data_IF_008142121222
#
_entry.id   IF_008142121222
#
_cell.length_a   1.000
_cell.length_b   1.000
_cell.length_c   1.000
_cell.angle_alpha   90.00
_cell.angle_beta   90.00
_cell.angle_gamma   90.00
#
_symmetry.space_group_name_H-M   'P 1'
#
loop_
_entity.id
_entity.type
_entity.pdbx_description
1 polymer ?
#
# COMPACT_ATOMS: atom_id res chain seq x y z
N UNK A 1 37.50 -14.55 7.06
CA UNK A 1 36.64 -13.45 7.32
C UNK A 1 35.51 -12.66 6.66
N UNK A 2 35.92 -13.98 4.94
CA UNK A 2 34.95 -13.50 3.78
C UNK A 2 34.11 -14.36 3.68
N UNK A 3 34.14 -15.70 4.14
CA UNK A 3 33.81 -16.67 4.31
C UNK A 3 32.20 -17.25 5.03
N UNK A 4 32.36 -16.40 6.13
CA UNK A 4 31.23 -15.82 6.66
C UNK A 4 29.44 -15.59 5.91
N UNK A 5 29.74 -14.52 4.82
CA UNK A 5 28.95 -13.68 4.49
C UNK A 5 28.54 -14.68 3.17
N UNK A 6 29.28 -14.94 2.39
CA UNK A 6 28.88 -16.18 1.33
C UNK A 6 28.27 -17.41 1.83
N UNK A 7 28.21 -17.70 3.03
CA UNK A 7 27.86 -19.04 3.67
C UNK A 7 25.95 -18.49 3.86
N UNK A 8 26.29 -17.19 4.76
CA UNK A 8 24.88 -16.56 5.05
C UNK A 8 23.52 -16.38 4.00
N UNK A 9 24.33 -15.89 2.78
CA UNK A 9 23.58 -15.97 1.46
C UNK A 9 23.28 -16.94 0.71
N UNK A 10 23.85 -18.16 0.91
CA UNK A 10 23.87 -19.17 0.46
C UNK A 10 22.74 -19.93 1.41
N UNK A 11 22.57 -19.63 2.50
CA UNK A 11 21.69 -20.17 3.59
C UNK A 11 20.41 -19.66 3.51
N UNK A 12 20.35 -18.13 3.32
CA UNK A 12 19.33 -17.22 2.60
C UNK A 12 18.81 -17.96 1.15
N UNK A 13 19.24 -18.33 0.46
CA UNK A 13 18.51 -19.00 -1.12
C UNK A 13 18.54 -20.05 -1.28
N UNK A 14 18.91 -21.14 0.31
CA UNK A 14 18.36 -22.37 0.44
C UNK A 14 16.75 -22.07 0.97
N UNK A 15 16.77 -21.37 1.90
CA UNK A 15 15.76 -21.17 2.71
C UNK A 15 14.38 -20.90 1.38
N UNK A 16 14.77 -19.74 0.71
CA UNK A 16 13.64 -19.72 -0.10
C UNK A 16 13.39 -20.33 -1.13
N UNK A 17 14.38 -21.40 -1.95
CA UNK A 17 14.03 -22.48 -2.62
C UNK A 17 13.75 -23.37 -2.48
N UNK A 18 14.26 -24.34 -0.78
CA UNK A 18 13.53 -24.90 -0.40
C UNK A 18 12.35 -25.05 0.26
N UNK A 19 11.59 -23.97 0.02
CA UNK A 19 10.02 -23.59 0.55
C UNK A 19 10.27 -23.88 2.37
N UNK A 20 10.86 -22.71 2.60
CA UNK A 20 10.89 -22.96 4.47
C UNK A 20 9.26 -22.39 4.54
N UNK A 21 8.53 -23.54 5.43
CA UNK A 21 7.38 -23.47 5.79
C UNK A 21 7.60 -21.67 6.99
N UNK A 22 8.21 -21.83 7.69
CA UNK A 22 8.22 -20.52 8.22
C UNK A 22 8.63 -18.92 7.35
N UNK A 23 9.22 -19.08 6.53
CA UNK A 23 9.38 -18.14 5.22
C UNK A 23 8.71 -17.43 4.78
N UNK A 24 7.73 -18.93 4.19
CA UNK A 24 7.08 -18.72 3.31
C UNK A 24 5.75 -18.24 4.48
N UNK A 25 5.48 -18.74 5.32
CA UNK A 25 4.38 -18.21 6.19
C UNK A 25 4.38 -16.95 6.27
N UNK A 26 5.76 -16.14 6.44
CA UNK A 26 5.82 -14.83 6.87
C UNK A 26 5.48 -14.44 5.63
N UNK A 27 5.81 -14.36 4.80
CA UNK A 27 6.31 -13.68 3.06
C UNK A 27 4.17 -13.77 2.74
N UNK A 28 3.51 -15.09 3.09
CA UNK A 28 1.70 -14.88 2.92
C UNK A 28 1.17 -14.38 3.94
N UNK A 29 1.30 -13.74 4.91
CA UNK A 29 0.68 -12.93 5.77
C UNK A 29 0.89 -11.18 5.22
N UNK A 30 2.56 -11.23 5.11
CA UNK A 30 2.93 -9.84 4.33
C UNK A 30 2.25 -9.78 3.05
N UNK A 31 1.63 -10.51 2.36
CA UNK A 31 1.14 -10.08 0.83
C UNK A 31 -0.37 -10.30 1.04
N UNK A 32 -0.88 -11.13 1.82
CA UNK A 32 -2.54 -11.30 2.26
C UNK A 32 -3.17 -10.26 2.86
N UNK A 33 -2.15 -9.64 4.09
CA UNK A 33 -3.04 -8.53 4.69
C UNK A 33 -2.51 -7.06 3.99
N UNK A 34 -1.68 -7.28 2.99
CA UNK A 34 -1.61 -5.65 2.67
C UNK A 34 -2.35 -5.82 1.19
N UNK A 35 -2.22 -7.21 0.42
CA UNK A 35 -3.35 -7.05 -0.61
C UNK A 35 -4.97 -6.99 -0.41
N UNK A 36 -5.30 -7.59 0.83
CA UNK A 36 -6.86 -7.13 1.21
C UNK A 36 -7.21 -5.66 1.94
N UNK A 37 -5.81 -4.95 2.76
CA UNK A 37 -6.26 -3.83 2.80
C UNK A 37 -6.56 -3.20 1.49
N UNK A 38 -5.21 -2.54 0.40
CA UNK A 38 -5.43 -2.43 -1.16
C UNK A 38 -6.94 -2.68 -1.47
N UNK A 39 -7.34 -3.96 -1.60
CA UNK A 39 -8.70 -4.08 -2.19
C UNK A 39 -9.65 -3.16 -1.85
N UNK A 40 -9.98 -2.81 -0.21
CA UNK A 40 -10.90 -2.62 0.76
C UNK A 40 -10.63 -1.08 0.49
N UNK A 41 -9.66 -0.45 -0.14
CA UNK A 41 -9.10 1.11 -0.15
C UNK A 41 -9.46 1.89 -1.26
N UNK A 42 -9.21 0.67 -2.36
CA UNK A 42 -9.07 1.15 -3.83
C UNK A 42 -10.30 1.82 -4.35
N UNK A 43 -11.91 1.68 -4.29
CA UNK A 43 -12.87 1.63 -4.44
C UNK A 43 -12.91 3.39 -3.56
N UNK A 44 -13.16 3.26 -2.83
CA UNK A 44 -13.48 4.44 -1.55
C UNK A 44 -12.11 5.80 -2.00
N UNK A 45 -11.18 5.34 -1.92
CA UNK A 45 -10.23 6.20 -1.98
C UNK A 45 -9.99 7.08 -3.83
N UNK A 46 -10.35 5.94 -4.89
CA UNK A 46 -10.59 6.55 -5.93
C UNK A 46 -12.04 6.81 -6.48
N UNK A 47 -12.86 6.53 -5.42
CA UNK A 47 -13.91 8.01 -5.64
C UNK A 47 -13.47 8.83 -5.05
N UNK A 48 -12.83 9.17 -3.75
CA UNK A 48 -13.00 10.55 -3.09
C UNK A 48 -11.74 11.20 -4.09
N UNK A 49 -10.78 10.64 -4.73
CA UNK A 49 -10.10 11.50 -5.95
C UNK A 49 -10.42 11.85 -6.81
N UNK A 50 -11.91 10.91 -7.48
CA UNK A 50 -12.54 11.58 -8.83
C UNK A 50 -13.24 12.88 -8.14
N UNK A 51 -13.76 12.79 -7.06
CA UNK A 51 -14.73 14.05 -6.21
C UNK A 51 -13.44 15.18 -6.09
N UNK A 52 -12.61 14.98 -5.87
CA UNK A 52 -11.77 15.91 -5.38
C UNK A 52 -11.30 16.74 -6.33
N UNK A 53 -11.60 16.10 -7.71
CA UNK A 53 -10.91 16.31 -9.10
C UNK A 53 -11.87 16.95 -9.53
N UNK A 54 -13.08 16.30 -9.86
CA UNK A 54 -14.05 17.56 -10.72
C UNK A 54 -14.90 18.37 -9.84
N UNK A 55 -15.69 17.95 -8.45
CA UNK A 55 -16.58 19.03 -8.03
C UNK A 55 -15.47 20.30 -7.37
N UNK A 56 -16.43 20.96 -7.62
CA UNK A 56 -16.20 22.37 -6.81
C UNK A 56 -17.43 23.20 -5.48
N UNK A 57 -16.74 22.90 -4.24
CA UNK A 57 -17.20 23.19 -2.99
C UNK A 57 -16.08 23.94 -2.46
N UNK A 58 -16.65 24.58 -1.42
CA UNK A 58 -16.18 25.65 -0.96
C UNK A 58 -14.60 25.21 0.24
N UNK A 59 -14.78 24.16 0.70
CA UNK A 59 -13.97 23.46 1.18
C UNK A 59 -13.00 22.19 0.82
N UNK A 60 -12.87 22.50 -0.79
CA UNK A 60 -11.80 21.78 -1.46
C UNK A 60 -10.73 21.65 -1.24
N UNK A 61 -10.37 22.83 -0.69
CA UNK A 61 -8.47 22.79 -0.71
C UNK A 61 -8.17 22.17 0.79
N UNK A 62 -9.14 22.38 1.40
CA UNK A 62 -8.65 21.80 2.78
C UNK A 62 -8.98 20.44 3.19
N UNK A 63 -10.16 20.01 2.61
CA UNK A 63 -9.89 18.19 2.08
C UNK A 63 -8.59 18.03 1.29
N UNK A 64 -8.10 19.10 0.13
CA UNK A 64 -6.86 18.16 -0.09
C UNK A 64 -5.59 18.50 0.44
N UNK A 65 -5.49 19.45 1.33
CA UNK A 65 -4.09 19.54 2.29
C UNK A 65 -4.18 18.74 3.10
N UNK A 66 -5.32 18.32 3.69
CA UNK A 66 -5.64 17.52 4.71
C UNK A 66 -4.98 16.38 4.00
N UNK A 67 -5.25 15.20 2.99
CA UNK A 67 -4.91 14.69 2.00
C UNK A 67 -3.49 14.66 2.43
N UNK A 68 -2.98 15.57 1.32
CA UNK A 68 -1.57 15.51 1.35
C UNK A 68 -0.96 15.46 2.52
N UNK A 69 -1.26 16.59 4.10
CA UNK A 69 -1.08 16.00 5.46
C UNK A 69 -0.70 14.38 5.34
N UNK A 70 -1.88 14.04 5.17
CA UNK A 70 -1.92 12.72 6.14
C UNK A 70 -1.05 11.71 5.03
N UNK A 71 -0.84 11.96 3.67
CA UNK A 71 0.44 11.08 3.05
C UNK A 71 1.40 11.66 3.83
N UNK A 72 1.85 12.38 4.58
CA UNK A 72 3.17 12.84 5.02
C UNK A 72 3.51 12.37 6.62
N UNK A 73 2.30 11.70 6.73
CA UNK A 73 2.06 11.77 8.46
C UNK A 73 3.47 10.17 8.41
N UNK A 74 4.08 10.10 9.31
CA UNK A 74 5.00 9.11 9.68
C UNK A 74 3.98 7.64 10.12
N UNK A 75 4.24 6.83 9.61
CA UNK A 75 3.41 5.88 9.47
C UNK A 75 3.41 4.96 11.05
N UNK A 76 4.33 5.27 12.21
CA UNK A 76 4.50 4.93 13.49
C UNK A 76 3.43 5.61 14.37
N UNK A 77 3.03 6.97 13.65
CA UNK A 77 1.77 8.27 14.18
C UNK A 77 0.80 7.29 14.28
N UNK A 78 0.62 6.88 12.73
CA UNK A 78 -0.88 5.98 12.26
C UNK A 78 -1.10 4.96 13.28
N UNK A 79 0.19 4.08 13.34
CA UNK A 79 0.38 2.76 14.19
C UNK A 79 -0.17 3.01 16.01
N UNK A 80 0.21 4.41 16.15
CA UNK A 80 -0.14 4.42 17.55
C UNK A 80 -1.26 5.08 17.50
N UNK A 81 -2.04 5.81 17.00
CA UNK A 81 -3.28 6.31 16.76
C UNK A 81 -4.64 4.76 16.76
N UNK A 82 -3.91 3.75 16.11
CA UNK A 82 -5.29 2.50 15.78
C UNK A 82 -4.91 1.99 16.95
N UNK A 83 -3.31 1.65 17.80
CA UNK A 83 -3.61 1.44 18.45
C UNK A 83 -4.23 1.52 19.82
N UNK A 84 -4.42 2.77 19.72
CA UNK A 84 -4.86 3.25 20.80
C UNK A 84 -6.54 3.46 21.01
N UNK A 85 -6.70 3.27 19.47
CA UNK A 85 -8.33 3.33 19.22
C UNK A 85 -8.78 1.57 19.70
N UNK A 86 -7.77 0.59 19.62
CA UNK A 86 -8.26 -0.68 19.33
C UNK A 86 -7.88 -1.28 20.68
N UNK A 87 -7.46 -0.78 21.78
CA UNK A 87 -6.89 -0.86 23.03
C UNK A 87 -8.50 -1.34 23.74
N UNK A 88 -8.48 -1.71 24.36
CA UNK A 88 -9.52 -2.17 25.54
C UNK A 88 -10.26 -0.96 25.65
N UNK A 89 -9.40 0.07 26.22
CA UNK A 89 -10.38 1.61 26.56
C UNK A 89 -10.68 2.67 25.11
N UNK A 90 -10.12 1.94 23.94
CA UNK A 90 -10.58 2.95 23.24
C UNK A 90 -11.98 2.65 22.40
N UNK A 91 -12.63 3.64 21.47
CA UNK A 91 -13.40 3.80 21.26
C UNK A 91 -13.68 2.53 20.63
N UNK A 92 -13.19 1.70 19.30
CA UNK A 92 -13.07 0.93 18.82
C UNK A 92 -12.52 -0.65 19.66
N UNK A 93 -12.27 -0.25 20.88
CA UNK A 93 -12.08 -1.82 21.60
C UNK A 93 -12.96 -2.66 21.72
N UNK A 94 -14.04 -2.52 21.77
CA UNK A 94 -14.86 -4.05 21.31
C UNK A 94 -14.76 -4.82 20.26
N UNK A 95 -13.71 -4.43 19.11
CA UNK A 95 -14.20 -5.06 18.04
C UNK A 95 -13.24 -5.93 18.30
N UNK A 96 -11.77 -6.31 19.14
CA UNK A 96 -10.82 -6.69 19.40
C UNK A 96 -9.79 -6.86 18.29
N UNK A 97 -9.64 -5.98 17.57
CA UNK A 97 -8.65 -6.44 16.31
C UNK A 97 -7.45 -6.40 17.13
N UNK A 98 -6.98 -5.30 17.97
CA UNK A 98 -5.22 -5.25 18.37
C UNK A 98 -4.77 -6.88 18.60
N UNK A 99 -3.84 -7.06 17.91
CA UNK A 99 -3.00 -8.21 17.22
C UNK A 99 -3.49 -8.89 16.77
N UNK A 100 -4.54 -8.53 15.71
CA UNK A 100 -4.56 -9.79 14.79
C UNK A 100 -4.67 -9.11 13.34
N UNK A 101 -4.41 -9.70 11.54
CA UNK A 101 -4.63 -9.30 10.93
C UNK A 101 -6.09 -8.00 10.39
N UNK A 102 -6.88 -8.02 11.29
CA UNK A 102 -8.11 -7.49 10.92
C UNK A 102 -7.40 -5.68 11.21
N UNK A 103 -6.89 -5.99 12.46
CA UNK A 103 -6.13 -4.76 13.13
C UNK A 103 -5.33 -4.24 12.09
N UNK A 104 -4.45 -5.17 11.77
CA UNK A 104 -3.17 -4.62 10.98
C UNK A 104 -3.52 -4.00 9.30
N UNK A 105 -5.15 -4.76 9.09
CA UNK A 105 -5.41 -4.03 7.52
C UNK A 105 -6.28 -2.99 7.83
N UNK A 106 -6.31 -2.84 8.82
CA UNK A 106 -7.75 -1.21 9.41
C UNK A 106 -6.11 -0.04 8.91
N UNK A 107 -4.98 -0.22 10.06
CA UNK A 107 -3.69 0.28 9.96
C UNK A 107 -3.20 0.52 8.54
N UNK A 108 -3.00 -0.67 7.67
CA UNK A 108 -2.53 -0.11 6.21
C UNK A 108 -3.68 0.29 5.34
N UNK A 109 -5.00 -0.05 5.42
CA UNK A 109 -6.15 1.39 4.84
C UNK A 109 -5.52 2.38 4.85
N UNK A 110 -5.49 2.88 6.81
CA UNK A 110 -5.45 4.48 6.64
C UNK A 110 -4.28 4.56 6.04
N UNK A 111 -2.99 3.95 6.43
CA UNK A 111 -1.27 4.40 5.24
C UNK A 111 -1.61 4.81 3.60
N UNK A 112 -2.44 3.13 3.14
CA UNK A 112 -2.42 3.72 1.72
C UNK A 112 -3.92 4.47 1.25
N UNK A 113 -4.78 4.71 1.57
CA UNK A 113 -5.96 5.72 1.77
C UNK A 113 -5.62 7.04 1.21
N UNK A 114 -4.69 7.61 1.65
CA UNK A 114 -3.99 9.37 1.36
C UNK A 114 -3.26 9.14 0.30
N UNK A 115 -2.58 7.99 -0.20
CA UNK A 115 -1.93 7.73 -1.36
C UNK A 115 -2.54 7.69 -1.94
N UNK A 116 -3.74 7.01 -2.34
CA UNK A 116 -4.48 6.31 -3.58
C UNK A 116 -5.41 7.50 -3.33
N UNK A 117 -5.58 8.58 -2.95
CA UNK A 117 -6.69 9.61 -3.07
C UNK A 117 -5.78 10.72 -3.83
N UNK A 118 -4.93 11.27 -3.16
CA UNK A 118 -3.88 12.03 -3.87
C UNK A 118 -3.02 11.61 -5.57
N UNK A 119 -3.10 10.38 -5.29
CA UNK A 119 -2.79 10.10 -6.89
C UNK A 119 -3.84 9.94 -7.92
N UNK A 120 -4.88 9.44 -7.36
CA UNK A 120 -6.11 9.21 -8.22
C UNK A 120 -6.55 10.82 -8.57
N UNK A 121 -6.97 11.67 -7.54
CA UNK A 121 -7.15 13.19 -7.98
C UNK A 121 -6.11 13.99 -9.02
N UNK A 122 -5.04 13.71 -9.11
CA UNK A 122 -3.67 13.97 -9.59
C UNK A 122 -4.36 13.68 -11.18
N UNK A 123 -4.73 11.71 -11.25
CA UNK A 123 -4.79 11.51 -12.87
C UNK A 123 -5.99 11.91 -13.09
N UNK A 124 -7.17 12.03 -12.13
CA UNK A 124 -8.39 12.85 -12.83
C UNK A 124 -8.39 14.28 -13.46
N UNK A 125 -7.56 14.96 -12.59
CA UNK A 125 -7.01 16.30 -12.90
C UNK A 125 -6.35 16.01 -14.18
N UNK A 126 -5.70 15.41 -14.63
CA UNK A 126 -4.89 15.20 -15.66
C UNK A 126 -6.06 15.12 -17.02
N UNK A 127 -6.88 14.70 -17.37
CA UNK A 127 -7.51 14.60 -18.22
C UNK A 127 -8.92 15.70 -18.82
N UNK A 128 -9.17 16.26 -20.02
CA UNK A 128 -9.21 17.46 -20.23
C UNK A 128 -10.96 17.40 -20.13
N UNK A 129 -11.39 18.08 -19.27
CA UNK A 129 -12.83 18.25 -19.40
C UNK A 129 -13.51 18.13 -19.70
N UNK A 130 -13.71 18.34 -21.54
CA UNK A 130 -14.20 18.12 -21.93
C UNK A 130 -14.60 16.43 -22.28
N UNK A 131 -13.86 15.53 -22.03
CA UNK A 131 -14.02 13.93 -22.03
C UNK A 131 -14.95 13.83 -21.25
N UNK A 132 -15.64 14.61 -20.13
CA UNK A 132 -16.24 13.86 -19.37
C UNK A 132 -17.70 14.79 -19.39
N UNK A 133 -17.98 16.40 -20.41
CA UNK A 133 -18.62 16.97 -20.62
C UNK A 133 -19.59 16.55 -21.84
N UNK A 134 -18.47 15.86 -22.46
CA UNK A 134 -18.96 14.95 -23.66
C UNK A 134 -19.71 13.80 -23.66
N UNK A 135 -19.03 13.02 -22.46
CA UNK A 135 -19.32 11.96 -22.37
C UNK A 135 -21.30 12.16 -21.33
N UNK A 136 -21.18 13.43 -21.25
CA UNK A 136 -22.30 14.11 -20.67
C UNK A 136 -23.84 14.35 -21.22
N UNK A 137 -23.40 15.34 -22.20
CA UNK A 137 -23.99 15.93 -23.45
C UNK A 137 -24.27 14.33 -24.27
N UNK A 138 -23.82 13.55 -24.61
CA UNK A 138 -24.02 11.84 -25.23
C UNK A 138 -25.47 11.19 -24.40
N UNK A 139 -25.46 11.83 -23.55
CA UNK A 139 -26.78 11.23 -22.85
C UNK A 139 -25.85 9.43 -21.77
N UNK A 140 -24.84 9.74 -21.28
CA UNK A 140 -24.16 9.05 -20.71
C UNK A 140 -24.55 8.65 -19.47
N UNK A 141 -25.14 8.27 -18.08
CA UNK A 141 -25.47 8.21 -16.95
C UNK A 141 -23.98 8.19 -16.45
N UNK A 142 -23.88 8.53 -15.06
CA UNK A 142 -22.96 9.26 -14.18
C UNK A 142 -21.85 8.17 -14.00
N UNK A 143 -22.20 7.08 -13.41
CA UNK A 143 -21.43 5.94 -12.99
C UNK A 143 -20.89 5.29 -14.94
N UNK A 144 -21.71 5.56 -16.35
CA UNK A 144 -20.97 4.93 -17.45
C UNK A 144 -19.91 6.28 -17.58
N UNK A 145 -20.34 7.31 -17.17
CA UNK A 145 -18.91 8.29 -17.63
C UNK A 145 -17.83 8.31 -16.92
N UNK A 146 -17.89 7.95 -15.23
CA UNK A 146 -16.84 7.67 -14.58
C UNK A 146 -16.18 6.74 -15.15
N UNK A 147 -16.66 5.34 -15.36
CA UNK A 147 -16.25 4.43 -16.33
C UNK A 147 -15.52 4.52 -17.87
N UNK A 148 -16.04 5.18 -17.77
CA UNK A 148 -14.86 5.76 -19.49
C UNK A 148 -13.90 6.39 -18.66
N UNK A 149 -13.98 7.13 -17.93
CA UNK A 149 -13.03 8.13 -17.91
C UNK A 149 -11.62 6.72 -16.83
N UNK A 150 -11.98 6.03 -16.56
CA UNK A 150 -11.25 5.06 -15.43
C UNK A 150 -10.61 4.35 -16.19
N UNK A 151 -11.18 4.26 -17.29
CA UNK A 151 -10.74 3.41 -18.40
C UNK A 151 -9.81 3.80 -19.54
N UNK A 152 -10.26 5.03 -19.55
CA UNK A 152 -8.95 6.03 -20.30
C UNK A 152 -7.51 6.26 -19.70
N UNK A 153 -8.15 6.85 -18.10
CA UNK A 153 -7.26 6.66 -16.93
C UNK A 153 -6.63 5.41 -16.57
N UNK A 154 -6.68 4.12 -17.07
CA UNK A 154 -6.25 2.80 -16.78
C UNK A 154 -4.71 3.10 -16.04
N UNK A 155 -3.79 3.91 -17.13
CA UNK A 155 -2.23 3.75 -16.56
C UNK A 155 -2.19 4.40 -15.80
N UNK A 156 -2.67 5.89 -15.34
CA UNK A 156 -2.44 6.61 -14.21
C UNK A 156 -3.15 5.41 -12.61
N UNK A 157 -4.20 5.61 -12.79
CA UNK A 157 -4.87 5.00 -11.84
C UNK A 157 -3.74 3.26 -11.40
N UNK A 158 -3.35 3.05 -12.49
CA UNK A 158 -2.88 1.77 -11.94
C UNK A 158 -1.30 1.70 -11.07
N UNK A 159 -0.53 3.20 -11.78
CA UNK A 159 0.53 3.45 -11.21
C UNK A 159 0.14 4.59 -9.72
N UNK A 160 -1.07 4.59 -9.33
CA UNK A 160 -1.45 5.17 -8.07
C UNK A 160 -1.62 3.61 -7.21
N UNK A 161 -2.20 2.66 -7.71
CA UNK A 161 -2.89 1.34 -6.95
C UNK A 161 -0.99 0.59 -6.92
N UNK A 162 -0.53 0.08 -7.41
CA UNK A 162 1.11 0.07 -7.02
C UNK A 162 1.79 0.94 -6.51
N UNK A 163 1.74 2.41 -6.23
CA UNK A 163 2.70 3.45 -5.19
C UNK A 163 1.97 2.90 -4.37
N UNK A 164 0.80 2.96 -4.01
CA UNK A 164 0.17 2.41 -2.42
C UNK A 164 0.40 1.44 -1.98
N UNK A 165 0.20 0.11 -3.19
CA UNK A 165 0.39 -1.11 -2.55
C UNK A 165 2.23 -0.87 -2.10
N UNK A 166 2.73 -0.41 -2.58
CA UNK A 166 4.19 -0.81 -2.53
C UNK A 166 4.74 0.11 -0.95
N UNK A 167 3.78 1.64 -0.61
CA UNK A 167 4.02 1.59 0.37
C UNK A 167 3.69 1.15 1.72
N UNK A 168 2.45 0.31 1.50
CA UNK A 168 1.90 -0.73 2.57
C UNK A 168 2.66 -1.50 2.91
N UNK A 169 3.47 -2.22 1.94
CA UNK A 169 4.08 -3.42 2.10
C UNK A 169 5.16 -3.40 2.73
N UNK A 170 6.13 -1.99 2.61
CA UNK A 170 7.45 -1.52 3.16
C UNK A 170 7.19 -1.37 4.75
N UNK A 171 5.04 -1.35 5.04
CA UNK A 171 5.47 -0.85 6.38
C UNK A 171 6.25 -1.49 7.64
N UNK A 172 6.74 -0.75 8.39
CA UNK A 172 7.20 -1.88 9.70
C UNK A 172 5.89 -0.93 11.07
N UNK A 173 6.19 0.07 11.23
CA UNK A 173 5.94 1.03 12.50
C UNK A 173 4.22 0.77 12.70
N UNK A 174 3.33 0.54 11.91
CA UNK A 174 1.97 0.58 12.27
C UNK A 174 1.92 -1.27 12.41
N UNK A 175 2.72 -2.08 11.70
CA UNK A 175 2.51 -3.25 11.65
C UNK A 175 2.86 -4.08 13.35
N UNK A 176 3.79 -3.36 13.66
CA UNK A 176 4.62 -4.17 14.66
C UNK A 176 3.98 -3.86 15.53
N UNK A 177 3.75 -2.16 15.75
CA UNK A 177 2.40 -1.92 17.14
C UNK A 177 1.31 -2.52 17.38
N UNK A 178 0.30 -2.20 15.69
CA UNK A 178 -0.86 -2.92 15.87
C UNK A 178 -1.03 -4.63 15.91
N UNK A 179 -0.02 -5.69 14.95
CA UNK A 179 0.01 -6.34 14.47
C UNK A 179 0.76 -7.50 15.63
N UNK A 180 1.70 -7.25 16.86
CA UNK A 180 2.72 -7.80 17.79
C UNK A 180 3.44 -8.39 17.47
N UNK A 181 3.70 -8.65 16.17
CA UNK A 181 4.79 -9.86 15.43
C UNK A 181 4.73 -11.32 16.00
N UNK A 182 3.15 -11.61 16.01
CA UNK A 182 2.94 -12.73 16.38
C UNK A 182 3.20 -13.61 15.29
N UNK A 183 4.04 -15.10 15.50
CA UNK A 183 4.48 -15.94 14.64
C UNK A 183 3.08 -16.78 14.28
N UNK A 184 2.90 -16.92 12.53
CA UNK A 184 2.15 -17.43 11.87
C UNK A 184 0.81 -16.67 12.15
N UNK A 185 0.31 -15.44 12.61
CA UNK A 185 -0.67 -14.75 12.77
C UNK A 185 -0.49 -13.31 12.35
N UNK A 186 0.38 -12.42 12.51
CA UNK A 186 0.88 -11.34 12.46
C UNK A 186 2.00 -11.17 12.02
N UNK A 187 3.04 -11.62 12.05
CA UNK A 187 4.53 -11.83 11.53
C UNK A 187 4.37 -11.36 10.15
N UNK A 188 4.70 -10.12 9.90
CA UNK A 188 4.97 -10.02 8.09
C UNK A 188 6.34 -9.53 8.08
N UNK A 189 6.94 -9.88 6.40
CA UNK A 189 8.56 -9.49 6.19
C UNK A 189 8.96 -8.32 7.31
N UNK A 190 8.82 -7.27 7.08
CA UNK A 190 9.46 -5.97 7.93
C UNK A 190 9.26 -6.40 9.04
N UNK A 191 8.59 -6.60 10.20
CA UNK A 191 8.42 -6.95 11.29
C UNK A 191 9.56 -8.38 11.59
N UNK A 192 9.52 -9.24 11.04
CA UNK A 192 10.23 -10.63 10.95
C UNK A 192 12.05 -10.20 10.53
N UNK A 193 12.23 -9.30 9.62
CA UNK A 193 13.45 -9.17 9.69
C UNK A 193 13.85 -8.03 10.45
N UNK A 194 13.12 -7.28 11.49
CA UNK A 194 13.88 -6.32 12.74
C UNK A 194 14.08 -7.39 13.85
N UNK A 195 13.21 -8.34 13.85
CA UNK A 195 13.15 -9.72 14.52
C UNK A 195 14.67 -10.37 14.61
N UNK A 196 14.84 -11.30 13.55
CA UNK A 196 15.51 -12.26 13.08
C UNK A 196 17.38 -11.36 13.41
N UNK A 197 17.00 -10.39 12.54
CA UNK A 197 18.54 -9.41 12.92
C UNK A 197 18.86 -8.82 14.93
N UNK A 198 17.72 -8.69 15.27
CA UNK A 198 18.18 -8.78 16.84
C UNK A 198 18.71 -9.90 17.21
N UNK A 199 17.52 -10.83 17.03
CA UNK A 199 18.67 -12.83 17.38
C UNK A 199 19.87 -12.71 17.22
N UNK A 200 20.58 -12.71 15.68
CA UNK A 200 21.71 -12.07 15.02
C UNK A 200 21.35 -13.86 14.26
N UNK A 201 20.00 -14.37 14.07
CA UNK A 201 20.01 -14.86 12.75
C UNK A 201 19.52 -14.20 11.13
N UNK A 202 20.72 -13.56 10.84
CA UNK A 202 20.93 -13.03 9.68
C UNK A 202 20.20 -13.77 8.70
N UNK A 203 20.90 -15.08 8.25
CA UNK A 203 20.56 -15.99 6.92
C UNK A 203 18.91 -15.71 6.51
N UNK A 204 18.06 -15.94 7.75
CA UNK A 204 16.58 -15.45 7.35
C UNK A 204 16.23 -13.94 7.33
N UNK A 205 16.68 -13.36 8.36
CA UNK A 205 16.51 -11.69 7.50
C UNK A 205 17.30 -11.21 6.40
N UNK A 206 18.07 -11.76 6.00
CA UNK A 206 18.29 -11.65 4.19
C UNK A 206 17.76 -12.35 3.41
N UNK A 207 17.15 -13.60 3.67
CA UNK A 207 16.07 -13.77 2.91
C UNK A 207 14.78 -13.04 2.44
N UNK A 208 14.60 -12.76 4.04
CA UNK A 208 13.22 -12.37 3.69
C UNK A 208 13.20 -10.64 3.20
N UNK A 209 14.96 -9.81 3.24
CA UNK A 209 15.04 -8.72 2.83
C UNK A 209 15.39 -9.23 1.00
N UNK A 210 15.67 -9.77 0.64
CA UNK A 210 15.65 -10.55 -0.69
C UNK A 210 14.06 -10.24 -1.67
N UNK A 211 13.24 -11.09 -0.65
CA UNK A 211 11.79 -10.74 -0.95
C UNK A 211 11.37 -9.17 -1.49
N UNK A 212 11.62 -8.67 -0.45
CA UNK A 212 11.55 -7.07 -0.52
C UNK A 212 12.04 -6.46 -1.59
N UNK A 213 13.36 -6.69 -1.88
CA UNK A 213 13.98 -6.50 -3.08
C UNK A 213 13.44 -6.59 -4.15
N UNK A 214 13.49 -8.24 -4.57
CA UNK A 214 13.24 -8.11 -5.74
C UNK A 214 11.95 -7.77 -6.20
N UNK A 215 10.61 -7.62 -4.87
CA UNK A 215 9.67 -6.86 -5.39
C UNK A 215 9.36 -5.45 -5.25
N UNK A 216 10.48 -4.81 -5.15
CA UNK A 216 10.93 -3.19 -4.66
C UNK A 216 10.97 -3.19 -6.58
N UNK A 217 12.36 -4.01 -7.15
CA UNK A 217 12.76 -3.85 -8.19
C UNK A 217 11.32 -4.39 -9.40
N UNK A 218 10.87 -5.66 -9.01
CA UNK A 218 9.59 -5.79 -10.20
C UNK A 218 8.61 -4.42 -9.69
N UNK A 219 8.09 -4.27 -8.85
CA UNK A 219 6.81 -2.92 -9.15
C UNK A 219 7.66 -2.22 -9.69
N UNK A 220 8.88 -1.59 -9.51
CA UNK A 220 9.45 -0.33 -10.18
C UNK A 220 9.47 -0.19 -11.82
N UNK A 221 9.76 -1.85 -11.70
CA UNK A 221 9.94 -2.28 -13.63
C UNK A 221 8.54 -1.73 -14.36
N UNK A 222 7.82 -2.66 -13.36
CA UNK A 222 6.11 -2.17 -13.82
C UNK A 222 5.88 -0.69 -14.22
N UNK A 223 6.15 0.12 -13.08
CA UNK A 223 5.87 1.55 -13.01
C UNK A 223 6.69 2.34 -13.93
N UNK A 224 7.88 1.98 -14.18
CA UNK A 224 8.66 2.65 -15.34
C UNK A 224 7.99 2.20 -16.47
N UNK A 225 7.77 0.81 -16.93
CA UNK A 225 7.36 0.41 -18.11
C UNK A 225 6.01 1.06 -18.67
N UNK A 226 4.98 1.74 -17.14
CA UNK A 226 3.68 1.98 -17.59
C UNK A 226 4.07 3.61 -17.98
N UNK A 227 4.78 3.95 -17.15
CA UNK A 227 4.99 5.91 -17.03
C UNK A 227 5.31 5.76 -18.71
N UNK A 228 6.91 4.94 -19.51
CA UNK A 228 7.16 5.18 -20.69
C UNK A 228 6.09 5.14 -21.68
N UNK A 229 4.40 4.29 -21.37
CA UNK A 229 3.53 3.96 -22.85
C UNK A 229 2.74 5.52 -22.32
N UNK A 230 2.77 6.06 -21.44
CA UNK A 230 1.83 7.22 -21.02
C UNK A 230 2.33 8.17 -20.89
N UNK A 231 3.57 9.26 -21.64
CA UNK A 231 3.87 9.91 -22.02
C UNK A 231 3.59 10.12 -23.71
N UNK A 232 2.86 11.15 -24.53
CA UNK A 232 3.20 11.23 -25.83
C UNK A 232 4.90 11.22 -25.87
N UNK A 233 5.24 10.88 -27.10
CA UNK A 233 6.47 10.74 -27.55
C UNK A 233 6.19 12.52 -28.18
N UNK A 234 6.69 13.49 -27.71
CA UNK A 234 6.67 15.16 -28.18
C UNK A 234 7.98 14.95 -29.20
N UNK A 235 7.51 14.90 -30.43
CA UNK A 235 8.08 15.03 -31.73
C UNK A 235 8.01 16.56 -32.07
#
# INVERSE_FOLDING_TARGET
MSDGWLALLQQAFSLLLSFDPHVWAIINISFSVSFAALLITIIPSMMLGFILAFSHFRGRWIVTNLVQTLQSIPTVVIGLLVYLLLTRNGVLGDLKWLFTQKGMILGQMLICAPVLIALSQAAFASVDRRAWETSRTLGASWLRAVWTLCRELRGPLLLAIIAAFSRILTEVGCSMMVGGNIMNVTRNIPTAIALETSKGDFAQAIALGLVLLILAVVLNFILGSLRGKALPRSH
#
